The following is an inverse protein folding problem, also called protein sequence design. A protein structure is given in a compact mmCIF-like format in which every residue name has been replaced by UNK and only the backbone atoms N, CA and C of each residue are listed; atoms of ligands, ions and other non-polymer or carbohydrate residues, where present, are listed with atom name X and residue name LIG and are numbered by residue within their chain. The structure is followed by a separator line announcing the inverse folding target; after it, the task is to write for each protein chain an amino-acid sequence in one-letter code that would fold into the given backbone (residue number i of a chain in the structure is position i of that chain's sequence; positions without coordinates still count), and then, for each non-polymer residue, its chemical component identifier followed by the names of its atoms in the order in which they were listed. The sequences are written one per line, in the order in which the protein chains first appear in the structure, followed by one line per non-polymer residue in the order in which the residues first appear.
data_IF_028007068397
#
_entry.id   IF_028007068397
#
_cell.length_a   1.000
_cell.length_b   1.000
_cell.length_c   1.000
_cell.angle_alpha   90.00
_cell.angle_beta   90.00
_cell.angle_gamma   90.00
#
_symmetry.space_group_name_H-M   'P 1'
#
loop_
_entity.id
_entity.type
_entity.pdbx_description
1 polymer ?
#
# COMPACT_ATOMS: atom_id res chain seq x y z
N UNK A 1 -3.21 -4.63 -12.28
CA UNK A 1 -2.26 -4.82 -11.43
C UNK A 1 -1.46 -3.54 -11.31
N UNK A 2 -1.33 -3.12 -10.29
CA UNK A 2 -0.24 -1.61 -9.92
C UNK A 2 1.03 -1.78 -9.49
N UNK A 3 1.62 -0.73 -9.27
CA UNK A 3 2.68 -0.40 -8.81
C UNK A 3 2.75 -0.27 -7.49
N UNK A 4 2.94 -1.11 -6.07
CA UNK A 4 3.16 -0.43 -4.67
C UNK A 4 4.34 0.05 -4.10
N UNK A 5 4.02 1.07 -3.62
CA UNK A 5 5.60 2.11 -3.13
C UNK A 5 4.80 1.86 -0.86
N UNK A 6 6.01 1.58 -0.66
CA UNK A 6 5.96 0.91 0.55
C UNK A 6 6.79 2.54 1.32
N UNK A 7 6.53 3.24 2.27
CA UNK A 7 7.04 3.84 3.44
C UNK A 7 7.38 3.39 4.59
N UNK A 8 8.37 3.67 5.75
CA UNK A 8 8.62 3.91 6.65
C UNK A 8 8.34 2.24 7.10
N UNK A 9 7.47 2.07 8.19
CA UNK A 9 6.79 0.91 8.90
C UNK A 9 6.41 -0.07 8.26
N UNK A 10 5.81 0.47 6.95
CA UNK A 10 5.18 -0.80 5.44
C UNK A 10 6.54 -1.21 4.71
N UNK A 11 7.83 -0.75 4.74
CA UNK A 11 8.52 -0.57 3.98
C UNK A 11 9.54 -2.03 4.77
N UNK A 12 9.17 -1.60 5.94
CA UNK A 12 10.23 -3.01 7.07
C UNK A 12 9.48 -3.90 6.76
N UNK A 13 8.08 -3.52 6.95
CA UNK A 13 7.21 -4.96 7.11
C UNK A 13 6.96 -5.65 5.87
N UNK A 14 7.15 -4.98 4.53
CA UNK A 14 6.90 -5.95 3.20
C UNK A 14 8.44 -5.99 2.97
N UNK A 15 9.90 -5.83 3.89
CA UNK A 15 11.18 -6.06 3.48
C UNK A 15 11.31 -5.15 2.24
N UNK A 16 10.44 -4.96 1.55
CA UNK A 16 10.99 -3.45 -0.19
C UNK A 16 10.20 -2.58 0.26
N UNK A 17 11.25 -1.74 -0.66
CA UNK A 17 10.40 0.09 -0.69
C UNK A 17 9.38 0.04 -2.08
N UNK A 18 9.10 -1.35 -3.27
CA UNK A 18 8.24 -1.28 -3.75
C UNK A 18 7.89 -2.61 -4.24
N UNK A 19 6.89 -2.68 -4.86
CA UNK A 19 6.73 -4.17 -5.55
C UNK A 19 5.19 -4.25 -6.54
N UNK A 20 5.13 -4.79 -7.53
CA UNK A 20 4.10 -4.92 -8.21
C UNK A 20 3.37 -6.09 -8.20
N UNK A 21 2.27 -5.58 -7.33
CA UNK A 21 0.96 -5.65 -6.97
C UNK A 21 0.08 -6.48 -7.63
N UNK A 22 -0.80 -7.57 -7.92
CA UNK A 22 -2.21 -7.84 -8.96
C UNK A 22 -3.10 -7.42 -8.34
N UNK A 23 -4.37 -7.13 -8.90
CA UNK A 23 -5.51 -6.63 -8.23
C UNK A 23 -5.92 -5.94 -9.02
N UNK A 24 -7.46 -5.48 -9.89
CA UNK A 24 -8.35 -4.76 -10.31
C UNK A 24 -8.72 -3.39 -9.52
N UNK A 25 -8.60 -3.61 -8.83
CA UNK A 25 -8.77 -2.26 -7.73
C UNK A 25 -7.72 -1.68 -6.64
N UNK A 26 -8.03 -1.16 -5.86
CA UNK A 26 -6.98 -0.05 -4.60
C UNK A 26 -6.65 -1.36 -3.83
N UNK A 27 -8.07 -1.73 -3.40
CA UNK A 27 -8.76 -2.99 -2.16
C UNK A 27 -8.07 -4.21 -2.68
N UNK A 28 -8.33 -4.58 -3.80
CA UNK A 28 -7.76 -6.10 -4.09
C UNK A 28 -6.32 -6.19 -4.14
N UNK A 29 -5.83 -4.52 -4.76
CA UNK A 29 -4.15 -4.90 -4.90
C UNK A 29 -3.66 -4.56 -3.07
N UNK A 30 -4.30 -3.77 -2.34
CA UNK A 30 -4.04 -4.18 -0.79
C UNK A 30 -3.92 -5.43 -0.14
N UNK A 31 -4.99 -6.50 -0.65
CA UNK A 31 -5.60 -7.37 -0.04
C UNK A 31 -4.41 -8.53 -0.57
N UNK A 32 -4.16 -8.24 -2.07
CA UNK A 32 -2.92 -9.13 -2.48
C UNK A 32 -1.67 -8.83 -2.29
N UNK A 33 -1.46 -7.71 -1.47
CA UNK A 33 -0.35 -7.44 -0.52
C UNK A 33 -0.20 -7.80 0.61
N UNK A 34 -1.18 -7.90 1.24
CA UNK A 34 -1.71 -8.46 2.67
C UNK A 34 -1.13 -10.14 2.52
N UNK A 35 -1.97 -10.36 1.37
CA UNK A 35 -1.66 -11.88 1.63
C UNK A 35 -0.01 -12.03 0.97
N UNK A 36 0.75 -11.28 0.55
CA UNK A 36 2.14 -11.52 0.24
C UNK A 36 3.01 -11.27 1.45
N UNK A 37 3.05 -10.92 1.82
CA UNK A 37 3.63 -10.16 3.34
C UNK A 37 3.30 -10.27 5.32
N UNK A 38 1.93 -10.58 4.88
CA UNK A 38 1.68 -11.26 6.10
C UNK A 38 0.99 -10.50 7.18
N UNK A 39 0.89 -11.22 8.02
CA UNK A 39 -0.02 -10.40 9.38
C UNK A 39 0.49 -8.41 9.68
N UNK A 40 1.66 -8.94 9.61
CA UNK A 40 2.80 -7.81 10.33
C UNK A 40 2.67 -6.35 9.36
N UNK A 41 2.17 -7.19 8.18
CA UNK A 41 2.26 -5.68 7.21
C UNK A 41 0.50 -5.63 7.18
N UNK A 42 -0.31 -6.03 7.36
CA UNK A 42 -1.51 -5.67 7.82
C UNK A 42 -1.55 -5.10 8.94
N UNK A 43 -1.15 -5.04 10.01
CA UNK A 43 -1.63 -4.51 11.02
C UNK A 43 -1.03 -2.72 10.68
N UNK A 44 0.41 -3.05 10.44
CA UNK A 44 0.28 -1.63 9.71
C UNK A 44 -0.21 -0.76 8.73
N UNK A 45 -0.89 -1.81 7.59
CA UNK A 45 -1.76 -1.07 6.55
C UNK A 45 -3.18 -0.45 7.52
N UNK A 46 -3.12 -1.36 8.45
CA UNK A 46 -4.89 -0.75 9.01
C UNK A 46 -4.52 0.59 9.75
N UNK A 47 -3.43 0.80 9.92
CA UNK A 47 -3.03 2.22 10.56
C UNK A 47 -2.71 3.24 9.54
N UNK A 48 -2.80 2.94 8.35
CA UNK A 48 -1.62 3.56 7.31
C UNK A 48 -2.65 4.54 6.37
N UNK A 49 -2.30 5.36 5.97
CA UNK A 49 -3.11 6.16 4.68
C UNK A 49 -2.96 5.64 3.25
N UNK A 50 -4.11 5.14 2.40
CA UNK A 50 -3.36 4.72 0.74
C UNK A 50 -4.12 5.93 0.22
N UNK A 51 -2.82 6.38 -0.95
CA UNK A 51 -3.21 7.24 -1.56
C UNK A 51 -2.61 6.54 -3.22
N UNK A 52 -3.71 6.73 -4.31
CA UNK A 52 -3.25 6.39 -5.61
C UNK A 52 -2.84 7.48 -6.54
N UNK A 53 -1.85 7.20 -6.91
CA UNK A 53 -1.15 8.42 -7.53
C UNK A 53 -1.02 10.08 -6.84
N UNK A 54 -0.87 9.91 -6.28
CA UNK A 54 -0.88 11.01 -5.23
C UNK A 54 -1.98 11.74 -4.38
N UNK A 55 -3.01 10.74 -4.76
CA UNK A 55 -4.35 11.37 -4.07
C UNK A 55 -5.19 10.14 -3.38
N UNK A 56 -5.95 10.85 -2.35
CA UNK A 56 -6.81 9.63 -1.08
C UNK A 56 -7.95 9.26 -2.25
N UNK A 57 -7.94 8.45 -2.09
CA UNK A 57 -9.17 7.27 -2.86
C UNK A 57 -9.74 6.48 -1.97
N UNK A 58 -11.11 5.61 -2.71
CA UNK A 58 -11.49 4.60 -1.58
C UNK A 58 -11.23 3.03 -2.39
N UNK A 59 -11.31 2.03 -1.50
CA UNK A 59 -10.81 0.65 -1.77
C UNK A 59 -11.22 0.44 -3.10
N UNK A 60 -12.26 0.73 -3.69
CA UNK A 60 -13.06 0.15 -4.82
C UNK A 60 -12.78 1.39 -6.29
N UNK A 61 -11.83 2.17 -5.87
CA UNK A 61 -11.19 2.79 -6.74
C UNK A 61 -10.36 1.83 -8.11
N UNK A 62 -10.61 2.09 -9.12
CA UNK A 62 -9.97 1.03 -10.29
C UNK A 62 -8.88 1.59 -10.23
N UNK A 63 -7.42 0.61 -10.72
CA UNK A 63 -6.13 0.69 -11.12
C UNK A 63 -5.89 0.03 -12.14
N UNK A 64 -5.01 0.48 -13.03
CA UNK A 64 -4.04 0.12 -13.90
C UNK A 64 -2.70 -0.30 -13.72
N UNK A 65 -1.60 -0.98 -15.13
CA UNK A 65 -0.55 -1.03 -14.65
C UNK A 65 0.57 0.29 -14.73
N UNK A 66 -0.45 1.56 -15.33
CA UNK A 66 0.69 2.11 -14.96
C UNK A 66 0.16 3.23 -13.36
N UNK A 67 -0.54 2.77 -12.84
CA UNK A 67 -1.23 3.55 -11.52
C UNK A 67 -0.08 3.07 -10.12
N UNK A 68 0.39 4.38 -9.56
CA UNK A 68 1.18 4.17 -8.09
C UNK A 68 0.11 3.93 -6.50
N UNK A 69 -0.19 3.05 -6.33
CA UNK A 69 -0.70 3.44 -4.78
C UNK A 69 0.13 3.20 -3.91
N UNK A 70 0.12 4.28 -2.81
CA UNK A 70 1.50 4.64 -1.84
C UNK A 70 0.73 4.34 -0.34
N UNK A 71 1.56 3.27 0.25
CA UNK A 71 1.17 3.25 1.93
C UNK A 71 1.74 3.92 2.49
N UNK A 72 0.81 4.58 3.39
CA UNK A 72 1.85 6.01 3.84
C UNK A 72 1.30 5.44 5.67
N UNK A 73 1.96 5.10 6.59
CA UNK A 73 2.25 4.71 7.97
C UNK A 73 2.19 5.98 8.51
N UNK A 74 1.73 6.47 9.46
CA UNK A 74 1.55 7.32 10.45
C UNK A 74 2.71 7.98 11.07
N UNK A 75 3.35 8.94 10.57
CA UNK A 75 4.53 9.55 10.54
C UNK A 75 4.75 9.36 12.26
N UNK A 76 5.82 9.16 13.18
CA UNK A 76 6.34 9.46 14.03
C UNK A 76 7.05 10.82 13.93
N UNK A 77 6.18 11.76 14.27
CA UNK A 77 6.53 13.09 14.23
C UNK A 77 8.09 13.34 15.04
N UNK A 78 8.43 13.79 13.69
CA UNK A 78 9.51 14.79 14.28
C UNK A 78 9.47 15.70 15.51
N UNK A 79 10.23 15.44 16.58
CA UNK A 79 9.74 16.54 17.81
C UNK A 79 10.99 17.34 17.61
#
# INVERSE_FOLDING_TARGET
MATVRFFAQAREAAGTGTAIIAGTSVGEVLDSAVAQYGSQFEAVLGMSKVWLNGEEVSREHPVTDKDEVAVLPPVSGGI
#
